data_IF_354839531808
#
_entry.id   IF_354839531808
#
_cell.length_a   1.000
_cell.length_b   1.000
_cell.length_c   1.000
_cell.angle_alpha   90.00
_cell.angle_beta   90.00
_cell.angle_gamma   90.00
#
_symmetry.space_group_name_H-M   'P 1'
#
loop_
_entity.id
_entity.type
_entity.pdbx_description
1 polymer ?
#
# COMPACT_ATOMS: atom_id res chain seq x y z
N UNK A 1 11.41 17.50 -30.68
CA UNK A 1 10.69 17.67 -30.07
C UNK A 1 10.22 16.78 -28.70
N UNK A 2 10.13 17.16 -27.38
CA UNK A 2 9.93 16.13 -26.27
C UNK A 2 8.71 15.30 -26.88
N UNK A 3 8.46 13.73 -26.63
CA UNK A 3 7.54 13.18 -26.39
C UNK A 3 6.53 13.49 -26.01
N UNK A 4 4.84 13.20 -26.26
CA UNK A 4 3.83 13.84 -25.59
C UNK A 4 3.40 12.64 -25.03
N UNK A 5 2.88 12.89 -23.80
CA UNK A 5 2.25 11.34 -23.02
C UNK A 5 1.37 10.21 -24.08
N UNK A 6 0.91 11.02 -25.26
CA UNK A 6 -0.15 9.84 -26.11
C UNK A 6 0.79 9.75 -26.90
N UNK A 7 2.04 10.23 -27.74
CA UNK A 7 2.83 9.42 -28.46
C UNK A 7 4.05 8.19 -27.56
N UNK A 8 3.73 8.68 -26.33
CA UNK A 8 4.85 7.27 -25.29
C UNK A 8 3.62 6.11 -24.94
N UNK A 9 2.44 6.38 -24.74
CA UNK A 9 1.34 5.17 -24.66
C UNK A 9 1.33 4.81 -25.97
N UNK A 10 1.06 5.42 -26.89
CA UNK A 10 0.88 4.61 -28.40
C UNK A 10 2.11 3.64 -28.66
N UNK A 11 2.95 4.33 -28.23
CA UNK A 11 4.66 3.06 -28.74
C UNK A 11 4.89 2.11 -27.91
N UNK A 12 4.47 2.37 -26.52
CA UNK A 12 4.36 0.89 -25.49
C UNK A 12 3.61 0.26 -25.55
N UNK A 13 2.00 0.51 -25.46
CA UNK A 13 1.35 -0.44 -26.07
C UNK A 13 0.77 -0.88 -27.28
N UNK A 14 1.49 -0.03 -28.42
CA UNK A 14 1.27 -0.16 -29.82
C UNK A 14 -0.47 -0.04 -29.96
N UNK A 15 -0.53 0.75 -29.49
CA UNK A 15 -2.38 1.27 -29.67
C UNK A 15 -2.30 2.87 -29.87
N UNK A 16 -2.97 3.14 -31.20
CA UNK A 16 -3.75 4.43 -31.43
C UNK A 16 -4.12 4.95 -30.18
N UNK A 17 -3.97 6.42 -29.85
CA UNK A 17 -4.11 7.09 -28.61
C UNK A 17 -5.72 8.02 -29.29
N UNK A 18 -6.53 8.05 -28.51
CA UNK A 18 -7.64 9.23 -29.59
C UNK A 18 -7.77 10.61 -28.97
N UNK A 19 -7.35 10.51 -27.54
CA UNK A 19 -7.48 11.72 -26.09
C UNK A 19 -6.76 11.25 -25.25
N UNK A 20 -6.52 12.63 -24.65
CA UNK A 20 -5.59 12.84 -23.32
C UNK A 20 -6.34 13.49 -22.73
N UNK A 21 -6.46 13.37 -21.48
CA UNK A 21 -6.89 14.68 -19.93
C UNK A 21 -6.24 14.30 -19.20
N UNK A 22 -5.68 15.12 -18.65
CA UNK A 22 -4.98 14.98 -17.28
C UNK A 22 -5.94 14.92 -16.43
N UNK A 23 -5.86 14.40 -15.13
CA UNK A 23 -6.63 13.86 -14.24
C UNK A 23 -5.61 13.88 -12.85
N UNK A 24 -6.71 14.96 -11.90
CA UNK A 24 -6.23 14.83 -10.54
C UNK A 24 -6.32 13.86 -9.59
N UNK A 25 -4.94 13.51 -8.77
CA UNK A 25 -5.09 12.91 -7.98
C UNK A 25 -3.44 11.98 -7.89
N UNK A 26 -3.28 11.76 -7.21
CA UNK A 26 -1.33 11.20 -6.57
C UNK A 26 -0.79 12.02 -5.89
N UNK A 27 -0.09 11.82 -5.37
CA UNK A 27 1.05 12.39 -4.63
C UNK A 27 2.06 13.45 -5.34
N UNK A 28 2.49 12.47 -6.30
CA UNK A 28 4.08 12.20 -7.17
C UNK A 28 3.71 12.38 -8.25
N UNK A 29 3.99 12.94 -9.14
CA UNK A 29 3.97 12.64 -10.84
C UNK A 29 2.52 13.27 -11.16
N UNK A 30 2.39 13.22 -12.86
CA UNK A 30 1.21 13.48 -13.35
C UNK A 30 0.31 12.47 -14.12
N UNK A 31 -1.12 12.18 -13.86
CA UNK A 31 -1.49 11.43 -14.15
C UNK A 31 -2.43 11.88 -15.43
N UNK A 32 -2.84 10.99 -16.07
CA UNK A 32 -3.73 10.73 -17.18
C UNK A 32 -4.81 10.17 -17.37
N UNK A 33 -6.16 10.35 -18.00
CA UNK A 33 -7.20 9.49 -18.58
C UNK A 33 -6.60 9.11 -19.95
N UNK A 34 -6.54 8.09 -20.45
CA UNK A 34 -6.26 8.04 -22.36
C UNK A 34 -7.27 7.49 -22.77
N UNK A 35 -8.19 7.72 -24.48
CA UNK A 35 -8.77 7.08 -24.79
C UNK A 35 -8.07 6.51 -26.14
N UNK A 36 -8.33 5.54 -26.21
CA UNK A 36 -7.90 4.98 -27.40
C UNK A 36 -9.19 4.71 -28.95
N UNK A 37 -7.93 5.06 -30.14
CA UNK A 37 -9.26 4.88 -31.30
C UNK A 37 -9.85 3.18 -30.88
N UNK A 38 -9.44 2.43 -30.85
CA UNK A 38 -10.01 0.79 -30.47
C UNK A 38 -11.02 0.81 -30.14
N UNK A 39 -11.77 1.85 -29.08
CA UNK A 39 -12.45 1.70 -27.74
C UNK A 39 -11.63 1.33 -26.43
N UNK A 40 -12.10 2.04 -25.39
CA UNK A 40 -11.53 1.39 -24.01
C UNK A 40 -10.63 2.36 -23.65
N UNK A 41 -10.21 3.11 -22.53
CA UNK A 41 -8.99 3.51 -21.49
C UNK A 41 -8.46 2.87 -20.77
N UNK A 42 -7.43 3.73 -20.33
CA UNK A 42 -6.30 3.52 -19.76
C UNK A 42 -5.91 4.58 -18.49
N UNK A 43 -5.49 4.37 -17.38
CA UNK A 43 -4.83 4.93 -16.28
C UNK A 43 -3.47 5.41 -16.68
N UNK A 44 -2.94 6.84 -16.22
CA UNK A 44 -1.45 6.79 -16.78
C UNK A 44 -0.73 7.58 -15.65
N UNK A 45 0.13 7.08 -15.27
CA UNK A 45 0.96 7.97 -14.48
C UNK A 45 2.57 8.33 -14.68
N UNK A 46 3.11 9.21 -15.03
CA UNK A 46 4.28 9.84 -15.35
C UNK A 46 5.22 10.44 -14.46
N UNK A 47 6.26 10.23 -14.26
CA UNK A 47 7.07 10.36 -13.45
C UNK A 47 8.43 10.88 -14.43
N UNK A 48 9.00 12.33 -14.20
CA UNK A 48 9.71 12.75 -15.11
C UNK A 48 10.86 12.76 -13.99
N UNK A 49 12.12 11.69 -14.43
CA UNK A 49 13.24 11.70 -13.87
C UNK A 49 12.85 10.92 -12.44
N UNK A 50 12.08 9.42 -12.82
CA UNK A 50 11.57 8.98 -12.07
C UNK A 50 12.56 8.57 -10.86
N UNK A 51 13.78 8.11 -11.68
CA UNK A 51 14.89 7.01 -11.19
C UNK A 51 15.80 8.27 -9.98
N UNK A 52 15.89 9.84 -10.65
CA UNK A 52 16.22 10.33 -9.33
C UNK A 52 15.29 10.90 -8.06
N UNK A 53 14.33 10.63 -8.65
CA UNK A 53 13.17 11.08 -7.25
C UNK A 53 13.09 9.85 -6.30
N UNK A 54 12.80 8.96 -6.79
CA UNK A 54 12.02 7.46 -6.14
C UNK A 54 13.67 6.26 -6.41
N UNK A 55 14.26 6.60 -7.34
CA UNK A 55 15.19 5.62 -7.24
C UNK A 55 14.89 4.41 -8.56
N UNK A 56 15.91 3.23 -9.14
CA UNK A 56 15.67 2.66 -9.94
C UNK A 56 14.04 1.44 -10.37
N UNK A 57 14.16 1.59 -11.38
CA UNK A 57 12.48 0.82 -11.18
C UNK A 57 11.12 0.86 -10.34
N UNK A 58 11.13 2.02 -9.99
CA UNK A 58 10.25 2.75 -9.43
C UNK A 58 8.50 2.49 -9.94
N UNK A 59 8.87 2.69 -11.25
CA UNK A 59 7.04 1.94 -11.47
C UNK A 59 7.00 0.20 -11.81
N UNK A 60 8.35 -0.24 -12.38
CA UNK A 60 8.22 -1.47 -12.13
C UNK A 60 7.89 -2.47 -10.97
N UNK A 61 8.47 -1.62 -9.85
CA UNK A 61 8.21 -2.04 -8.59
C UNK A 61 6.65 -2.23 -8.17
N UNK A 62 5.88 -1.00 -8.57
CA UNK A 62 4.38 -0.94 -8.24
C UNK A 62 3.58 -1.86 -9.53
N UNK A 63 3.89 -1.92 -10.57
CA UNK A 63 3.78 -2.92 -11.44
C UNK A 63 4.01 -3.89 -11.15
N UNK A 64 4.82 -4.67 -10.41
CA UNK A 64 5.34 -6.22 -10.09
C UNK A 64 3.91 -6.20 -8.98
N UNK A 65 4.06 -5.47 -8.31
CA UNK A 65 2.90 -5.19 -6.68
C UNK A 65 1.71 -5.27 -7.27
N UNK A 66 1.19 -4.71 -8.41
CA UNK A 66 0.21 -4.42 -8.77
C UNK A 66 -0.42 -5.91 -9.55
N UNK A 67 0.55 -6.60 -10.18
CA UNK A 67 0.67 -7.86 -10.71
C UNK A 67 0.57 -9.05 -10.03
N UNK A 68 1.28 -8.97 -8.42
CA UNK A 68 1.59 -9.90 -7.83
C UNK A 68 0.03 -10.04 -6.96
N UNK A 69 -0.71 -8.95 -7.08
CA UNK A 69 -1.92 -8.86 -5.98
C UNK A 69 -3.30 -9.33 -7.03
N UNK A 70 -2.64 -8.88 -8.30
CA UNK A 70 -3.97 -9.41 -9.65
C UNK A 70 -3.98 -10.82 -9.78
N UNK A 71 -3.07 -11.95 -8.84
CA UNK A 71 -2.93 -13.31 -8.93
C UNK A 71 -3.75 -13.83 -8.27
N UNK A 72 -4.36 -13.28 -6.60
CA UNK A 72 -5.24 -13.72 -6.04
C UNK A 72 -6.99 -13.61 -6.59
N UNK A 73 -6.31 -12.62 -7.73
CA UNK A 73 -8.13 -12.45 -8.60
C UNK A 73 -8.46 -13.92 -8.98
N UNK A 74 -9.76 -14.47 -8.55
CA UNK A 74 -9.86 -15.29 -9.64
C UNK A 74 -9.81 -15.14 -10.83
N UNK A 75 -9.97 -16.02 -12.00
CA UNK A 75 -9.90 -16.24 -13.52
C UNK A 75 -11.23 -15.54 -13.83
N UNK A 76 -12.05 -15.61 -13.35
CA UNK A 76 -13.40 -14.96 -13.36
C UNK A 76 -13.30 -13.19 -13.48
N UNK A 77 -13.02 -12.86 -11.95
CA UNK A 77 -12.85 -11.60 -11.85
C UNK A 77 -13.85 -11.46 -10.47
N UNK A 78 -14.53 -12.43 -10.51
CA UNK A 78 -15.67 -13.12 -9.50
C UNK A 78 -15.51 -13.08 -8.06
N UNK A 79 -14.51 -13.82 -7.92
CA UNK A 79 -14.04 -14.53 -6.89
C UNK A 79 -12.69 -14.43 -6.53
N UNK A 80 -12.36 -14.67 -5.08
CA UNK A 80 -11.04 -14.27 -4.57
C UNK A 80 -10.35 -12.60 -4.05
N UNK A 81 -9.18 -12.19 -4.57
CA UNK A 81 -8.65 -11.12 -4.13
C UNK A 81 -9.31 -9.84 -4.14
N UNK A 82 -8.53 -8.66 -3.40
CA UNK A 82 -9.28 -7.49 -3.95
C UNK A 82 -9.32 -7.25 -5.30
N UNK A 83 -9.94 -6.41 -6.04
CA UNK A 83 -9.78 -6.25 -7.17
C UNK A 83 -8.19 -5.41 -7.54
N UNK A 84 -7.57 -5.00 -8.41
CA UNK A 84 -6.65 -4.22 -8.89
C UNK A 84 -6.66 -4.02 -10.59
N UNK A 85 -6.16 -2.97 -10.67
CA UNK A 85 -5.97 -2.28 -12.37
C UNK A 85 -5.09 -3.37 -13.07
N UNK A 86 -5.47 -3.85 -13.94
CA UNK A 86 -4.56 -4.43 -15.36
C UNK A 86 -3.36 -3.52 -15.78
N UNK A 87 -2.41 -3.79 -15.66
CA UNK A 87 -0.85 -3.15 -16.03
C UNK A 87 -0.90 -3.85 -17.10
N UNK A 88 -1.21 -2.46 -17.93
CA UNK A 88 -0.87 -2.55 -19.54
C UNK A 88 0.17 -2.60 -20.21
N UNK A 89 0.84 -1.64 -19.35
CA UNK A 89 2.73 -1.44 -20.22
C UNK A 89 3.26 -0.66 -18.76
N UNK A 90 4.43 -0.90 -18.91
CA UNK A 90 5.66 0.02 -17.82
C UNK A 90 6.80 0.36 -18.64
N UNK A 91 7.21 1.24 -18.26
CA UNK A 91 8.91 2.18 -18.41
C UNK A 91 9.14 2.84 -17.54
N UNK A 92 10.30 2.98 -17.87
CA UNK A 92 11.76 3.64 -16.28
C UNK A 92 10.51 5.09 -15.75
N UNK A 93 9.77 5.72 -16.49
CA UNK A 93 9.22 6.81 -15.89
C UNK A 93 7.46 7.14 -16.19
N UNK A 94 6.84 5.54 -16.48
CA UNK A 94 5.92 5.67 -17.07
C UNK A 94 5.10 4.40 -16.69
N UNK A 95 3.87 4.19 -15.83
CA UNK A 95 3.07 3.34 -15.95
C UNK A 95 1.71 3.34 -16.23
N UNK A 96 1.14 2.32 -17.51
CA UNK A 96 -0.55 2.46 -17.98
C UNK A 96 -1.11 1.35 -17.18
N UNK A 97 -2.17 1.40 -16.98
CA UNK A 97 -3.07 0.50 -16.34
C UNK A 97 -4.44 0.50 -16.51
N UNK A 98 -5.22 -0.54 -16.57
CA UNK A 98 -6.80 -0.48 -16.98
C UNK A 98 -7.50 1.07 -16.17
N UNK A 99 -8.14 1.37 -17.08
CA UNK A 99 -9.17 2.40 -16.31
C UNK A 99 -10.30 1.57 -15.59
N UNK A 100 -10.41 2.06 -14.43
CA UNK A 100 -11.63 2.01 -13.36
C UNK A 100 -12.32 3.32 -13.49
N UNK A 101 -13.29 2.98 -13.76
CA UNK A 101 -13.94 4.47 -14.52
C UNK A 101 -14.77 4.35 -12.46
N UNK A 102 -14.62 5.89 -11.54
CA UNK A 102 -14.95 6.39 -10.32
C UNK A 102 -16.24 6.58 -10.44
N UNK A 103 -16.33 6.02 -8.98
CA UNK A 103 -17.75 6.29 -8.26
C UNK A 103 -17.96 6.25 -7.15
N UNK A 104 -18.94 5.95 -5.92
CA UNK A 104 -19.06 5.94 -4.81
C UNK A 104 -19.14 4.45 -3.63
N UNK A 105 -18.63 4.78 -2.72
CA UNK A 105 -18.60 3.49 -1.86
C UNK A 105 -20.02 3.01 -1.49
N UNK A 106 -20.72 2.13 -1.50
CA UNK A 106 -21.94 1.37 -0.94
C UNK A 106 -21.53 0.43 0.24
N UNK A 107 -22.72 0.62 1.05
CA UNK A 107 -22.64 -0.99 2.76
C UNK A 107 -22.16 -2.18 1.94
N UNK A 108 -23.01 -2.47 0.86
CA UNK A 108 -22.48 -3.85 0.12
C UNK A 108 -21.29 -4.29 -0.70
N UNK A 109 -21.06 -2.88 -1.55
CA UNK A 109 -19.71 -3.02 -2.25
C UNK A 109 -18.35 -2.57 -0.61
N UNK A 110 -18.60 -2.23 0.23
CA UNK A 110 -17.61 -2.20 1.44
C UNK A 110 -17.56 -3.58 1.95
N UNK A 111 -18.77 -4.72 2.48
CA UNK A 111 -18.69 -5.86 2.64
C UNK A 111 -18.14 -6.46 1.72
N UNK A 112 -18.07 -6.57 0.50
CA UNK A 112 -17.85 -7.28 -0.27
C UNK A 112 -16.10 -6.95 -0.50
N UNK A 113 -15.64 -5.65 -0.32
CA UNK A 113 -14.57 -5.37 -0.45
C UNK A 113 -13.70 -5.78 1.00
N UNK A 114 -14.45 -5.80 2.01
CA UNK A 114 -13.80 -6.69 3.10
C UNK A 114 -13.98 -8.27 2.77
N UNK A 115 -14.67 -9.12 2.52
CA UNK A 115 -14.47 -10.42 2.51
C UNK A 115 -12.96 -10.85 1.37
N UNK A 116 -12.90 -9.68 -0.14
CA UNK A 116 -12.13 -10.08 -1.09
C UNK A 116 -10.26 -9.63 -0.53
N UNK A 117 -10.39 -8.89 0.86
CA UNK A 117 -9.60 -8.07 1.38
C UNK A 117 -9.02 -9.87 2.07
N UNK A 118 -10.30 -10.31 3.14
CA UNK A 118 -9.70 -11.56 3.51
C UNK A 118 -9.22 -12.79 2.65
N UNK A 119 -10.14 -13.10 1.33
CA UNK A 119 -9.28 -13.56 0.71
C UNK A 119 -7.85 -13.72 -0.17
N UNK A 120 -7.68 -12.12 -0.12
CA UNK A 120 -6.19 -11.78 -0.75
C UNK A 120 -5.56 -12.20 0.48
N UNK A 121 -5.49 -12.01 1.52
CA UNK A 121 -4.34 -12.27 2.93
C UNK A 121 -4.70 -13.66 2.76
N UNK A 122 -5.11 -14.44 2.77
CA UNK A 122 -5.47 -15.73 2.89
C UNK A 122 -4.69 -16.85 1.85
N UNK A 123 -4.30 -15.97 0.72
CA UNK A 123 -3.36 -16.25 -0.44
C UNK A 123 -2.40 -16.73 0.08
N UNK A 124 -1.87 -15.88 1.33
CA UNK A 124 -0.47 -15.79 1.92
C UNK A 124 0.91 -15.45 0.63
N UNK A 125 1.77 -15.54 1.28
CA UNK A 125 3.18 -15.25 0.37
C UNK A 125 4.16 -16.15 0.79
N UNK A 126 5.27 -16.17 -0.16
CA UNK A 126 6.08 -16.88 0.60
C UNK A 126 7.39 -16.93 1.72
N UNK A 127 7.34 -15.83 1.61
CA UNK A 127 8.30 -14.94 3.00
C UNK A 127 7.92 -13.37 3.02
N UNK A 128 8.08 -13.10 4.64
CA UNK A 128 7.99 -11.46 4.56
C UNK A 128 9.07 -10.94 3.66
N UNK A 129 8.48 -9.71 3.03
CA UNK A 129 9.20 -8.97 1.87
C UNK A 129 7.96 -9.55 0.32
N UNK A 130 9.49 -9.29 -0.69
CA UNK A 130 8.96 -9.77 -2.30
C UNK A 130 9.85 -9.54 -2.47
N UNK A 131 10.18 -10.53 -3.70
CA UNK A 131 11.38 -10.40 -5.02
C UNK A 131 11.27 -9.53 -5.75
N UNK A 132 11.35 -8.45 -5.70
CA UNK A 132 11.12 -7.12 -5.87
C UNK A 132 11.87 -6.00 -5.20
N UNK A 133 12.78 -4.60 -5.53
CA UNK A 133 12.50 -3.54 -5.05
C UNK A 133 11.18 -3.02 -4.61
N UNK A 134 11.13 -2.37 -3.51
CA UNK A 134 9.79 -1.89 -2.71
C UNK A 134 10.02 -0.40 -2.97
N UNK A 135 8.98 0.33 -3.23
CA UNK A 135 8.56 1.45 -2.71
C UNK A 135 7.09 1.86 -1.54
N UNK A 136 7.30 2.93 -0.87
CA UNK A 136 6.49 3.81 -0.16
C UNK A 136 6.40 5.13 -0.94
N UNK A 137 5.12 5.45 -1.35
CA UNK A 137 5.30 6.75 -2.09
C UNK A 137 6.68 6.80 -2.37
N UNK A 138 7.76 7.56 -2.68
CA UNK A 138 9.09 8.11 -3.24
C UNK A 138 9.74 7.52 -2.39
N UNK A 139 9.75 7.11 -1.21
CA UNK A 139 10.77 6.33 -0.47
C UNK A 139 11.27 4.97 -0.65
N UNK A 140 12.24 4.71 -0.75
CA UNK A 140 12.53 3.44 -0.42
C UNK A 140 12.22 2.10 0.43
N UNK A 141 11.62 1.09 0.09
CA UNK A 141 11.25 0.08 0.43
C UNK A 141 11.97 -1.57 0.96
N UNK A 142 12.64 -1.27 1.80
CA UNK A 142 13.23 -2.89 1.92
C UNK A 142 12.32 -4.06 1.85
N UNK A 143 12.70 -4.84 0.44
CA UNK A 143 11.38 -5.92 0.52
C UNK A 143 12.50 -6.97 0.71
N UNK A 144 13.45 -7.21 1.06
CA UNK A 144 14.90 -8.58 1.62
C UNK A 144 13.52 -9.54 2.21
N UNK A 145 14.09 -10.87 1.80
CA UNK A 145 13.05 -12.05 3.13
C UNK A 145 13.30 -12.10 4.73
N UNK A 146 12.50 -11.99 5.36
CA UNK A 146 12.91 -12.54 6.47
C UNK A 146 11.73 -13.65 6.96
N UNK A 147 12.99 -14.62 8.07
CA UNK A 147 11.83 -15.99 8.31
C UNK A 147 10.65 -15.61 9.15
N UNK A 148 10.62 -14.37 10.30
CA UNK A 148 9.72 -14.28 11.31
C UNK A 148 8.99 -12.70 11.01
N UNK A 149 8.13 -12.71 11.53
CA UNK A 149 7.50 -10.88 11.05
C UNK A 149 8.34 -9.78 12.26
N UNK A 150 8.45 -10.18 13.50
CA UNK A 150 8.59 -9.70 14.15
C UNK A 150 10.44 -8.90 13.91
N UNK A 151 11.13 -9.80 13.42
CA UNK A 151 12.66 -9.31 12.35
C UNK A 151 12.03 -8.33 11.64
N UNK A 152 11.53 -9.01 10.55
CA UNK A 152 11.14 -8.32 9.37
C UNK A 152 10.58 -6.80 9.82
N UNK A 153 9.83 -6.54 10.60
CA UNK A 153 9.05 -5.32 10.63
C UNK A 153 10.11 -4.35 11.30
N UNK A 154 10.74 -4.57 12.22
CA UNK A 154 11.76 -3.87 13.01
C UNK A 154 12.85 -3.43 12.41
N UNK A 155 13.49 -4.23 11.48
CA UNK A 155 14.64 -3.96 10.62
C UNK A 155 14.76 -3.57 9.52
N UNK A 156 13.13 -3.46 8.42
CA UNK A 156 12.74 -3.41 7.67
C UNK A 156 11.97 -2.58 7.33
N UNK A 157 11.05 -2.00 8.43
CA UNK A 157 9.63 -1.20 8.32
C UNK A 157 9.68 -0.36 9.43
N UNK A 158 10.16 -0.58 10.43
CA UNK A 158 10.30 0.70 11.80
C UNK A 158 11.79 1.40 11.51
N UNK A 159 12.63 0.31 11.98
CA UNK A 159 14.06 1.61 12.19
C UNK A 159 14.85 2.21 11.45
N UNK A 160 14.26 1.17 9.99
CA UNK A 160 15.03 2.64 8.74
C UNK A 160 14.23 3.84 8.48
N UNK A 161 13.17 3.99 9.05
CA UNK A 161 11.62 5.44 8.99
C UNK A 161 12.76 6.04 10.14
N UNK A 162 12.11 5.74 10.86
CA UNK A 162 13.11 5.96 12.38
C UNK A 162 14.49 6.99 12.19
N UNK A 163 15.46 6.41 11.32
CA UNK A 163 16.84 7.28 11.42
C UNK A 163 16.29 8.09 10.10
N UNK A 164 15.52 7.76 9.24
CA UNK A 164 15.07 8.65 8.02
C UNK A 164 14.49 10.02 8.51
N UNK A 165 13.39 9.71 9.43
CA UNK A 165 12.72 11.28 10.59
C UNK A 165 13.69 11.84 11.36
N UNK A 166 14.48 11.17 11.62
CA UNK A 166 15.61 11.67 12.74
C UNK A 166 16.38 12.36 11.40
N UNK A 167 16.97 12.32 10.78
CA UNK A 167 18.01 12.77 9.72
C UNK A 167 17.24 13.83 9.31
N UNK A 168 15.84 14.16 8.93
CA UNK A 168 14.92 15.20 8.56
C UNK A 168 14.20 16.21 9.81
N UNK A 169 14.76 15.65 11.06
CA UNK A 169 14.57 16.45 11.90
C UNK A 169 12.89 16.99 11.94
N UNK A 170 12.91 15.59 11.84
CA UNK A 170 10.54 15.36 11.46
C UNK A 170 10.66 13.98 13.25
N UNK A 171 11.72 13.98 13.92
CA UNK A 171 11.78 12.93 14.92
C UNK A 171 12.69 13.38 16.23
N UNK A 172 11.86 13.45 17.37
CA UNK A 172 13.03 13.95 18.13
C UNK A 172 14.00 12.32 19.01
N UNK A 173 15.21 12.92 19.64
CA UNK A 173 15.76 11.49 20.22
C UNK A 173 15.24 10.82 21.10
N UNK A 174 14.30 11.61 22.11
CA UNK A 174 13.14 10.67 23.15
C UNK A 174 12.70 9.98 22.14
N UNK A 175 11.42 10.50 21.10
CA UNK A 175 10.73 9.95 20.52
C UNK A 175 11.35 8.49 19.76
N UNK A 176 12.95 8.79 19.21
CA UNK A 176 13.30 7.58 18.49
C UNK A 176 13.45 6.85 19.70
N UNK A 177 14.48 7.01 20.47
CA UNK A 177 14.55 6.05 21.79
C UNK A 177 13.49 5.10 22.47
N UNK A 178 12.23 5.51 22.43
CA UNK A 178 11.24 4.87 23.12
C UNK A 178 10.37 4.16 21.87
N UNK A 179 10.43 4.46 20.61
CA UNK A 179 10.41 3.40 19.86
C UNK A 179 11.56 2.37 19.43
N UNK A 180 12.77 2.87 19.40
CA UNK A 180 13.86 1.59 19.21
C UNK A 180 13.63 0.60 20.96
N UNK A 181 13.26 1.31 21.56
CA UNK A 181 13.02 0.57 23.13
C UNK A 181 11.47 -0.37 22.58
N UNK A 182 10.84 -0.41 22.06
CA UNK A 182 9.36 -0.99 21.54
C UNK A 182 10.12 -2.12 20.99
N UNK A 183 10.90 -1.76 19.69
CA UNK A 183 11.50 -2.75 19.01
C UNK A 183 12.25 -3.97 20.10
N UNK A 184 13.03 -3.59 20.47
CA UNK A 184 13.47 -4.36 21.69
C UNK A 184 12.96 -5.66 22.23
N UNK A 185 11.69 -5.42 22.07
CA UNK A 185 10.52 -5.99 23.03
C UNK A 185 9.11 -6.29 22.40
N UNK A 186 9.60 -6.08 20.91
CA UNK A 186 8.45 -6.48 19.89
C UNK A 186 7.55 -8.00 20.08
N UNK A 187 8.35 -9.10 20.67
CA UNK A 187 7.24 -10.21 20.70
C UNK A 187 6.44 -9.96 21.65
N UNK A 188 6.88 -9.49 22.35
CA UNK A 188 5.19 -9.27 23.77
C UNK A 188 4.52 -8.78 23.12
N UNK A 189 4.60 -7.90 22.03
CA UNK A 189 3.38 -7.49 21.68
C UNK A 189 2.92 -7.88 20.31
N UNK A 190 3.53 -8.40 19.59
CA UNK A 190 3.02 -8.95 18.27
C UNK A 190 1.96 -9.58 18.15
N UNK A 191 1.58 -10.80 19.09
CA UNK A 191 0.71 -11.88 19.25
C UNK A 191 0.60 -13.11 18.79
N UNK A 192 0.40 -14.07 18.31
CA UNK A 192 0.90 -15.11 17.52
C UNK A 192 1.45 -15.05 16.30
N UNK A 193 2.63 -15.95 16.25
CA UNK A 193 3.04 -15.66 15.04
C UNK A 193 1.83 -16.27 13.71
N UNK A 194 2.25 -15.74 12.77
CA UNK A 194 0.87 -15.76 11.47
C UNK A 194 1.75 -15.83 10.71
N UNK A 195 1.17 -16.49 9.44
CA UNK A 195 2.18 -16.77 8.33
C UNK A 195 2.25 -15.12 7.22
N UNK A 196 3.65 -15.45 6.56
CA UNK A 196 3.33 -14.05 5.28
C UNK A 196 1.76 -14.44 4.75
N UNK A 197 1.15 -13.35 4.87
CA UNK A 197 0.17 -12.98 4.00
C UNK A 197 0.26 -11.93 2.59
N UNK A 198 -0.45 -12.02 2.22
CA UNK A 198 -0.25 -11.43 0.62
C UNK A 198 -0.91 -9.71 0.95
N UNK A 199 0.07 -8.64 1.43
CA UNK A 199 -0.88 -7.65 1.80
C UNK A 199 -0.58 -6.51 0.97
N UNK A 200 -1.21 -5.22 0.95
CA UNK A 200 -1.07 -4.57 -0.21
C UNK A 200 0.07 -3.50 0.22
N UNK A 201 0.22 -3.39 1.78
CA UNK A 201 1.22 -2.31 2.09
C UNK A 201 1.02 -1.09 2.39
N UNK A 202 0.11 -0.74 1.75
CA UNK A 202 -0.34 0.82 2.05
C UNK A 202 -1.93 1.31 2.01
N UNK A 203 -2.43 -0.13 2.81
CA UNK A 203 -3.98 0.42 2.80
C UNK A 203 -4.70 1.02 3.25
N UNK A 204 -4.50 3.02 2.47
CA UNK A 204 -5.61 3.57 3.05
C UNK A 204 -6.67 4.01 2.02
N UNK A 205 -7.44 4.72 2.88
CA UNK A 205 -8.79 5.23 2.43
C UNK A 205 -8.54 5.68 0.99
N UNK A 206 -7.19 6.50 0.63
CA UNK A 206 -7.08 7.45 -0.65
C UNK A 206 -6.55 6.23 -1.54
N UNK A 207 -5.85 4.97 -1.23
CA UNK A 207 -5.88 3.58 -2.29
C UNK A 207 -6.85 2.94 -2.48
N UNK A 208 -8.29 3.32 -2.03
CA UNK A 208 -9.22 2.43 -2.21
C UNK A 208 -9.93 3.67 -3.43
N UNK A 209 -10.37 3.16 -4.59
CA UNK A 209 -11.14 3.42 -5.83
C UNK A 209 -12.54 2.81 -6.16
N UNK A 210 -13.36 3.30 -5.75
CA UNK A 210 -14.87 2.69 -5.07
C UNK A 210 -15.47 3.05 -7.43
N UNK A 211 -15.74 2.10 -7.83
CA UNK A 211 -16.20 1.65 -9.00
C UNK A 211 -17.95 2.80 -9.44
N UNK A 212 -17.98 2.41 -10.31
CA UNK A 212 -19.84 2.60 -10.86
C UNK A 212 -20.60 2.06 -10.02
N UNK A 213 -20.02 0.54 -9.89
CA UNK A 213 -21.22 -0.06 -8.58
C UNK A 213 -20.93 -0.02 -7.78
N UNK A 214 -20.06 0.47 -7.10
CA UNK A 214 -19.80 0.75 -5.46
C UNK A 214 -18.59 -0.35 -5.06
N UNK A 215 -18.12 -1.12 -5.83
CA UNK A 215 -17.02 -2.45 -5.34
C UNK A 215 -15.59 -1.26 -5.36
N UNK A 216 -15.28 -1.81 -4.59
CA UNK A 216 -13.69 -0.94 -3.86
C UNK A 216 -12.59 -1.84 -4.75
N UNK A 217 -11.39 -1.38 -5.41
CA UNK A 217 -10.18 -1.38 -6.15
C UNK A 217 -8.93 -0.77 -5.00
N UNK A 218 -7.86 -1.40 -5.19
CA UNK A 218 -6.91 -0.94 -4.60
C UNK A 218 -5.83 -0.66 -5.76
N UNK A 219 -5.46 0.96 -5.75
CA UNK A 219 -4.91 0.91 -6.43
C UNK A 219 -3.33 1.72 -5.63
N UNK A 220 -2.06 1.73 -6.29
CA UNK A 220 -0.91 2.98 -5.88
C UNK A 220 -0.70 1.37 -4.78
N UNK A 221 0.19 0.48 -4.90
CA UNK A 221 0.31 -1.30 -3.96
C UNK A 221 1.58 -0.65 -3.55
N UNK A 222 2.42 -0.87 -2.36
CA UNK A 222 3.67 -1.25 -1.57
C UNK A 222 3.60 -2.49 -1.32
N UNK A 223 3.39 -3.58 -2.01
CA UNK A 223 2.91 -4.86 -1.94
C UNK A 223 4.14 -6.08 -1.99
N UNK A 224 4.01 -6.46 -0.58
CA UNK A 224 4.96 -7.23 -0.28
C UNK A 224 4.39 -8.87 0.86
N UNK A 225 5.01 -9.56 0.92
CA UNK A 225 4.64 -10.26 1.87
C UNK A 225 4.86 -9.56 3.90
N UNK A 226 3.91 -9.51 3.98
CA UNK A 226 3.73 -9.18 5.28
C UNK A 226 2.61 -9.61 6.29
N UNK A 227 2.34 -9.15 7.52
CA UNK A 227 1.37 -9.30 8.10
C UNK A 227 0.06 -9.07 7.83
N UNK A 228 -0.93 -9.49 8.08
CA UNK A 228 -2.38 -9.12 7.71
C UNK A 228 -2.93 -8.22 8.22
N UNK A 229 -2.88 -7.62 9.49
CA UNK A 229 -3.22 -6.67 10.61
C UNK A 229 -2.74 -5.27 10.26
N UNK A 230 -1.71 -5.64 9.18
CA UNK A 230 -0.90 -4.13 8.41
C UNK A 230 -1.47 -3.51 8.16
N UNK A 231 -1.99 -4.05 6.88
CA UNK A 231 -3.31 -3.29 6.34
C UNK A 231 -4.91 -2.92 7.20
N UNK A 232 -4.89 -3.34 8.37
CA UNK A 232 -6.35 -2.98 9.05
C UNK A 232 -5.74 -2.00 9.55
N UNK A 233 -4.80 -2.02 10.05
CA UNK A 233 -4.33 -0.89 11.22
C UNK A 233 -4.06 0.34 10.04
N UNK A 234 -3.56 0.26 8.81
CA UNK A 234 -3.66 1.09 7.81
C UNK A 234 -5.06 1.80 7.77
N UNK A 235 -6.28 0.75 7.43
CA UNK A 235 -7.13 1.49 6.91
C UNK A 235 -7.82 1.53 8.30
N UNK A 236 -7.36 1.93 9.91
CA UNK A 236 -8.04 2.24 10.62
C UNK A 236 -7.23 3.62 11.21
N UNK A 237 -5.88 3.51 10.85
CA UNK A 237 -5.61 5.11 10.33
C UNK A 237 -5.66 6.52 9.69
N UNK A 238 -6.14 5.87 8.62
CA UNK A 238 -6.81 7.12 7.34
C UNK A 238 -8.25 5.85 6.72
N UNK A 239 -9.24 6.10 7.83
CA UNK A 239 -10.33 5.30 7.06
C UNK A 239 -11.14 5.33 6.13
N UNK A 240 -11.56 4.83 5.05
CA UNK A 240 -12.55 4.43 4.06
C UNK A 240 -13.99 4.70 4.47
N UNK A 241 -15.17 5.18 4.01
CA UNK A 241 -16.14 5.10 4.24
C UNK A 241 -16.69 3.33 4.41
N UNK A 242 -17.90 3.24 5.69
CA UNK A 242 -18.22 2.15 6.04
C UNK A 242 -17.35 0.85 7.01
N UNK A 243 -16.01 1.33 7.50
CA UNK A 243 -14.66 0.67 7.96
C UNK A 243 -15.31 -0.13 8.64
N UNK A 244 -16.20 -0.40 10.03
CA UNK A 244 -16.58 -0.95 10.55
C UNK A 244 -17.28 -2.01 9.21
N UNK A 245 -17.78 -2.45 8.79
CA UNK A 245 -18.71 -3.08 8.16
C UNK A 245 -17.55 -4.29 7.36
N UNK A 246 -16.24 -3.27 6.32
CA UNK A 246 -15.00 -3.74 5.91
C UNK A 246 -14.68 -4.76 6.81
N UNK A 247 -14.23 -4.11 8.49
CA UNK A 247 -13.32 -5.19 9.13
C UNK A 247 -14.59 -6.12 9.82
N UNK A 248 -16.19 -6.39 10.14
CA UNK A 248 -16.85 -7.40 9.68
C UNK A 248 -17.07 -8.58 8.84
N UNK A 249 -17.36 -7.80 7.73
CA UNK A 249 -17.10 -8.84 7.11
C UNK A 249 -16.04 -9.67 6.48
N UNK A 250 -14.83 -8.76 6.88
CA UNK A 250 -13.61 -9.79 6.97
C UNK A 250 -13.57 -10.84 7.47
N UNK A 251 -13.83 -10.45 8.85
CA UNK A 251 -14.07 -11.29 10.21
C UNK A 251 -14.69 -12.50 9.96
N UNK A 252 -15.50 -12.32 9.14
CA UNK A 252 -16.43 -13.76 8.44
C UNK A 252 -16.02 -14.31 7.70
N UNK A 253 -14.83 -14.39 6.42
CA UNK A 253 -14.18 -15.05 5.83
C UNK A 253 -12.45 -15.00 6.71
N UNK A 254 -12.40 -14.67 6.82
CA UNK A 254 -10.66 -15.27 7.85
C UNK A 254 -10.73 -14.24 8.96
N UNK A 255 -11.37 -14.92 10.26
CA UNK A 255 -11.22 -14.22 11.51
C UNK A 255 -10.30 -13.80 12.03
N UNK A 256 -10.04 -13.10 12.91
CA UNK A 256 -9.19 -11.92 13.02
C UNK A 256 -8.66 -12.83 14.43
N UNK A 257 -7.31 -12.78 14.98
CA UNK A 257 -6.75 -12.77 15.71
C UNK A 257 -6.99 -12.60 17.51
N UNK A 258 -7.52 -13.01 18.55
CA UNK A 258 -7.55 -12.32 20.13
C UNK A 258 -6.88 -11.29 19.87
N UNK A 259 -7.03 -9.74 20.33
CA UNK A 259 -6.90 -8.80 20.60
C UNK A 259 -5.98 -8.33 19.44
N UNK A 260 -6.64 -8.85 18.47
CA UNK A 260 -6.00 -8.03 17.24
C UNK A 260 -6.03 -6.22 17.34
N UNK A 261 -6.93 -5.50 17.64
CA UNK A 261 -7.24 -4.56 17.95
C UNK A 261 -6.27 -3.39 19.04
N UNK A 262 -5.62 -4.61 19.89
CA UNK A 262 -4.54 -3.99 20.72
C UNK A 262 -3.31 -3.68 19.74
N UNK A 263 -3.39 -4.62 18.75
CA UNK A 263 -2.07 -4.84 18.54
C UNK A 263 -2.07 -3.57 17.22
N UNK A 264 -3.35 -2.91 17.05
CA UNK A 264 -3.43 -1.76 15.97
C UNK A 264 -1.81 -0.26 15.86
N UNK A 265 -1.96 -0.43 16.89
CA UNK A 265 -0.87 0.55 17.34
C UNK A 265 0.61 0.51 17.35
N UNK A 266 0.63 -0.90 16.92
CA UNK A 266 2.10 -1.76 16.85
C UNK A 266 2.15 -1.31 15.34
N UNK A 267 1.25 -1.88 14.28
CA UNK A 267 1.21 -1.78 13.15
C UNK A 267 1.27 -0.64 12.47
N UNK A 268 0.72 0.43 13.37
CA UNK A 268 0.80 2.08 12.79
C UNK A 268 1.80 2.26 12.90
N UNK A 269 3.12 2.21 13.92
CA UNK A 269 4.26 2.66 13.63
C UNK A 269 4.90 3.14 12.47
N UNK A 270 5.02 1.85 11.25
CA UNK A 270 5.73 1.91 10.25
C UNK A 270 5.08 2.98 9.67
N UNK A 271 3.49 3.60 9.13
CA UNK A 271 2.92 3.94 8.42
C UNK A 271 3.33 5.65 9.05
N UNK A 272 2.72 5.92 9.96
CA UNK A 272 3.07 7.00 10.94
C UNK A 272 4.55 7.72 10.89
N UNK A 273 5.56 6.45 10.89
CA UNK A 273 7.35 7.23 10.76
C UNK A 273 7.51 7.08 9.41
N UNK A 274 6.88 6.62 8.19
CA UNK A 274 6.72 7.09 6.81
C UNK A 274 6.12 8.48 6.22
N UNK A 275 4.91 8.54 7.00
CA UNK A 275 4.62 10.26 6.83
C UNK A 275 5.58 11.03 7.31
N UNK A 276 6.06 10.65 9.03
CA UNK A 276 7.19 11.85 9.51
C UNK A 276 8.33 11.98 8.58
N UNK A 277 8.33 11.12 7.86
CA UNK A 277 9.98 11.23 7.08
C UNK A 277 9.40 12.36 5.59
N UNK A 278 8.05 12.12 4.96
CA UNK A 278 7.58 12.50 4.32
C UNK A 278 6.80 13.82 4.14
N UNK A 279 6.31 14.38 5.41
CA UNK A 279 5.58 15.64 5.74
C UNK A 279 5.35 16.34 7.18
N UNK A 280 6.53 15.87 8.17
CA UNK A 280 7.33 16.62 9.06
C UNK A 280 6.54 15.74 10.27
N UNK A 281 7.04 16.72 11.40
CA UNK A 281 7.16 16.71 12.90
C UNK A 281 5.72 16.08 13.73
N UNK A 282 4.58 16.29 12.84
CA UNK A 282 3.36 15.86 13.65
C UNK A 282 2.92 14.80 13.28
N UNK A 283 3.64 14.04 12.71
CA UNK A 283 3.43 12.78 12.35
C UNK A 283 4.26 11.88 13.47
N UNK A 284 5.67 12.48 13.24
CA UNK A 284 6.76 12.23 14.52
C UNK A 284 6.26 12.15 15.78
N UNK A 285 5.68 12.98 16.27
CA UNK A 285 4.63 13.29 17.46
C UNK A 285 4.44 12.16 17.97
N UNK A 286 3.27 12.28 16.27
CA UNK A 286 2.37 10.71 17.16
C UNK A 286 3.12 9.27 17.19
N UNK A 287 3.90 9.23 16.36
CA UNK A 287 4.60 8.11 16.23
C UNK A 287 5.04 7.47 17.84
N UNK A 288 6.02 8.74 18.01
CA UNK A 288 6.58 8.54 19.86
C UNK A 288 5.52 8.72 21.06
N UNK A 289 3.92 9.01 20.43
CA UNK A 289 3.04 9.05 21.71
C UNK A 289 2.62 7.57 21.37
N UNK A 290 2.25 7.03 20.44
CA UNK A 290 2.15 5.79 20.12
C UNK A 290 3.10 4.69 21.03
N UNK A 291 4.37 4.77 20.81
CA UNK A 291 5.54 4.31 21.02
C UNK A 291 5.21 4.11 22.67
N UNK A 292 5.02 5.25 23.35
CA UNK A 292 4.72 5.33 25.03
C UNK A 292 3.78 4.70 25.30
N UNK A 293 2.60 4.73 24.50
CA UNK A 293 1.63 3.88 24.65
C UNK A 293 1.92 2.58 24.68
N UNK A 294 2.44 1.90 23.74
CA UNK A 294 3.08 0.78 23.85
C UNK A 294 4.16 0.33 24.67
N UNK A 295 5.13 1.13 25.60
CA UNK A 295 6.10 0.63 26.08
C UNK A 295 5.19 0.94 27.47
N UNK A 296 4.57 1.45 28.02
CA UNK A 296 3.35 1.12 29.18
C UNK A 296 2.73 0.00 29.33
N UNK A 297 2.55 -0.61 28.33
CA UNK A 297 2.08 -2.11 27.85
C UNK A 297 3.02 -3.31 28.27
N UNK A 298 4.36 -3.00 28.10
CA UNK A 298 5.50 -3.73 28.23
C UNK A 298 5.90 -3.81 30.28
N UNK A 299 5.67 -3.05 30.87
CA UNK A 299 5.38 -2.93 32.17
C UNK A 299 4.49 -3.69 33.02
#
# INVERSE_FOLDING_TARGET
MASTVADRVAALLNRAVLGVAAIGGGSFGKTYRIQFFSGGAAFVKTLEHAEKIAGPGYFDAEAAGLRWLREAVGADGTSGGVRVPEVLGVAEDILVTSWVAPGRPTPDGAEEFGRRLASLHARGAHSFGADWPGYIAVLPLDNGDDEDWATFYVTRRVLPYVRLARDRGHLDAEGAQVIEEVCTRIDFLAGEEERPSRIHGDAWSGNILWDGRGEGWFIDPAAHGGHRETDLAMLALFPPPYLDRIIAAYDEVHPLADGWQERVPLHQLHPLLVHAALYGSDYGVRAASVARELAERLR
#
